data_IF_942183902325
#
_entry.id   IF_942183902325
#
_cell.length_a   1.000
_cell.length_b   1.000
_cell.length_c   1.000
_cell.angle_alpha   90.00
_cell.angle_beta   90.00
_cell.angle_gamma   90.00
#
_symmetry.space_group_name_H-M   'P 1'
#
loop_
_entity.id
_entity.type
_entity.pdbx_description
1 polymer ?
#
# COMPACT_ATOMS: atom_id res chain seq x y z
N UNK A 1 -35.36 -14.37 -30.25
CA UNK A 1 -35.71 -12.78 -30.92
C UNK A 1 -36.50 -12.05 -30.33
N UNK A 2 -36.41 -11.25 -29.98
CA UNK A 2 -36.75 -10.03 -30.78
C UNK A 2 -35.77 -8.79 -30.40
N UNK A 3 -35.63 -7.97 -30.51
CA UNK A 3 -36.31 -6.77 -31.67
C UNK A 3 -35.48 -5.81 -31.62
N UNK A 4 -34.31 -4.94 -32.73
CA UNK A 4 -33.34 -3.62 -32.62
C UNK A 4 -34.49 -2.26 -31.80
N UNK A 5 -33.56 -1.71 -31.73
CA UNK A 5 -33.73 -0.35 -30.81
C UNK A 5 -32.66 0.38 -32.13
N UNK A 6 -33.05 1.05 -32.42
CA UNK A 6 -32.74 2.13 -33.47
C UNK A 6 -32.44 3.34 -32.86
N UNK A 7 -31.09 3.46 -33.69
CA UNK A 7 -30.78 5.02 -33.21
C UNK A 7 -31.20 6.16 -33.45
N UNK A 8 -31.77 7.31 -32.88
CA UNK A 8 -32.93 8.06 -32.75
C UNK A 8 -31.94 9.08 -33.88
N UNK A 9 -32.72 9.41 -34.92
CA UNK A 9 -32.31 10.33 -36.52
C UNK A 9 -32.06 11.29 -36.25
N UNK A 10 -30.92 11.73 -37.04
CA UNK A 10 -30.06 12.59 -36.66
C UNK A 10 -30.84 14.09 -37.36
N UNK A 11 -31.79 14.40 -37.82
CA UNK A 11 -33.15 14.92 -38.00
C UNK A 11 -33.85 15.56 -36.82
N UNK A 12 -34.41 14.31 -35.76
CA UNK A 12 -34.97 15.32 -34.90
C UNK A 12 -34.13 15.69 -33.75
N UNK A 13 -32.75 15.59 -33.65
CA UNK A 13 -31.03 16.39 -32.93
C UNK A 13 -31.31 18.10 -33.39
N UNK A 14 -31.61 17.82 -35.15
CA UNK A 14 -31.51 19.42 -36.04
C UNK A 14 -32.33 20.28 -35.23
N UNK A 15 -33.89 19.43 -35.45
CA UNK A 15 -35.25 20.29 -35.33
C UNK A 15 -34.90 20.75 -33.51
N UNK A 16 -34.58 20.05 -32.66
CA UNK A 16 -34.54 20.55 -31.31
C UNK A 16 -33.64 22.16 -31.19
N UNK A 17 -33.16 22.09 -32.23
CA UNK A 17 -31.63 23.06 -31.93
C UNK A 17 -32.16 24.58 -32.58
N UNK A 18 -33.02 24.08 -33.59
CA UNK A 18 -33.63 25.33 -34.61
C UNK A 18 -34.69 25.91 -34.09
N UNK A 19 -35.79 25.02 -33.20
CA UNK A 19 -37.05 25.75 -32.31
C UNK A 19 -37.04 26.22 -31.03
N UNK A 20 -35.83 26.72 -30.39
CA UNK A 20 -35.44 27.23 -29.27
C UNK A 20 -35.27 28.46 -29.57
N UNK A 21 -35.44 29.72 -30.45
CA UNK A 21 -35.36 30.74 -31.06
C UNK A 21 -36.62 31.61 -31.36
N UNK A 22 -37.78 31.65 -31.01
CA UNK A 22 -38.71 32.67 -31.02
C UNK A 22 -39.41 32.74 -29.78
N UNK A 23 -39.03 33.92 -28.69
CA UNK A 23 -40.32 34.54 -28.47
C UNK A 23 -39.64 35.47 -27.77
N UNK A 24 -39.68 36.64 -27.85
CA UNK A 24 -39.49 38.18 -27.99
C UNK A 24 -39.72 39.05 -26.35
N UNK A 25 -38.32 39.69 -26.17
CA UNK A 25 -39.20 41.40 -25.33
C UNK A 25 -37.75 41.59 -25.34
N UNK A 26 -37.72 42.84 -25.60
CA UNK A 26 -37.16 43.83 -25.93
C UNK A 26 -36.30 44.42 -24.24
N UNK A 27 -35.16 44.39 -24.20
CA UNK A 27 -34.56 46.07 -23.59
C UNK A 27 -33.37 46.36 -23.61
N UNK A 28 -32.77 47.38 -23.64
CA UNK A 28 -31.75 47.97 -23.63
C UNK A 28 -30.49 47.33 -23.42
N UNK A 29 -29.85 47.84 -25.03
CA UNK A 29 -28.08 48.01 -24.70
C UNK A 29 -27.37 48.54 -23.58
N UNK A 30 -26.54 47.84 -23.43
CA UNK A 30 -25.24 48.15 -22.80
C UNK A 30 -23.93 47.27 -23.28
N UNK A 31 -23.61 47.99 -24.10
CA UNK A 31 -22.41 47.84 -24.51
C UNK A 31 -20.99 47.88 -23.55
N UNK A 32 -20.85 46.62 -23.15
CA UNK A 32 -19.74 46.05 -22.00
C UNK A 32 -18.74 45.87 -22.79
N UNK A 33 -17.69 46.70 -23.39
CA UNK A 33 -16.61 46.10 -24.07
C UNK A 33 -16.12 45.28 -23.23
N UNK A 34 -15.64 43.65 -23.65
CA UNK A 34 -15.21 42.62 -22.86
C UNK A 34 -14.29 42.34 -22.96
N UNK A 35 -13.36 43.57 -22.65
CA UNK A 35 -11.74 43.51 -23.00
C UNK A 35 -11.28 41.82 -22.52
N UNK A 36 -10.66 41.06 -23.17
CA UNK A 36 -10.54 39.92 -23.19
C UNK A 36 -9.32 40.17 -22.39
N UNK A 37 -9.68 40.50 -21.02
CA UNK A 37 -7.82 40.06 -20.31
C UNK A 37 -7.51 38.82 -20.56
N UNK A 38 -6.49 38.78 -21.18
CA UNK A 38 -5.60 37.17 -21.39
C UNK A 38 -5.22 37.08 -19.87
N UNK A 39 -6.21 35.74 -19.72
CA UNK A 39 -6.20 35.19 -18.18
C UNK A 39 -4.77 34.57 -18.75
N UNK A 40 -3.58 35.10 -17.88
CA UNK A 40 -2.54 34.08 -17.67
C UNK A 40 -2.59 33.03 -16.98
N UNK A 41 -2.41 31.99 -17.91
CA UNK A 41 -2.84 30.54 -17.35
C UNK A 41 -1.76 30.35 -17.06
N UNK A 42 -1.58 30.83 -15.67
CA UNK A 42 -1.08 30.11 -14.40
C UNK A 42 -1.44 28.40 -14.25
N UNK A 43 -0.42 27.79 -14.75
CA UNK A 43 -0.48 26.66 -14.85
C UNK A 43 0.30 25.90 -13.39
N UNK A 44 -0.51 24.62 -12.69
CA UNK A 44 0.44 24.01 -11.94
C UNK A 44 1.19 23.68 -12.05
N UNK A 45 2.30 23.61 -11.38
CA UNK A 45 3.47 22.26 -11.65
C UNK A 45 3.07 20.91 -11.54
N UNK A 46 4.06 19.75 -11.85
CA UNK A 46 3.97 18.66 -12.15
C UNK A 46 3.93 18.14 -10.99
N UNK A 47 3.22 17.19 -10.41
CA UNK A 47 3.22 15.95 -9.77
C UNK A 47 4.29 15.60 -9.94
N UNK A 48 5.52 15.26 -8.64
CA UNK A 48 6.68 14.10 -8.76
C UNK A 48 6.52 12.79 -7.73
N UNK A 49 6.58 12.27 -8.26
CA UNK A 49 6.97 10.60 -7.65
C UNK A 49 7.91 9.89 -7.37
N UNK A 50 7.91 9.28 -6.38
CA UNK A 50 9.69 8.83 -5.46
C UNK A 50 9.41 7.69 -4.98
N UNK A 51 10.18 6.52 -4.46
CA UNK A 51 9.95 5.87 -3.97
C UNK A 51 11.06 5.57 -2.60
N UNK A 52 10.32 5.19 -1.29
CA UNK A 52 10.83 4.88 -0.32
C UNK A 52 10.90 3.59 0.32
N UNK A 53 11.77 3.10 0.46
CA UNK A 53 12.54 1.94 1.00
C UNK A 53 12.73 2.17 2.63
N UNK A 54 11.92 0.96 3.25
CA UNK A 54 11.73 1.22 4.65
C UNK A 54 12.32 -0.22 5.44
N UNK A 55 12.81 0.05 6.15
CA UNK A 55 13.26 -1.46 7.05
C UNK A 55 11.79 -1.28 7.72
N UNK A 56 11.43 -2.96 8.22
CA UNK A 56 10.55 -3.08 8.62
C UNK A 56 10.00 -2.60 10.48
N UNK A 57 10.88 -2.76 10.76
CA UNK A 57 10.81 -1.84 11.98
C UNK A 57 10.40 -0.23 12.08
N UNK A 58 11.24 0.51 10.71
CA UNK A 58 10.79 1.75 10.30
C UNK A 58 8.91 1.76 10.06
N UNK A 59 8.83 0.87 9.10
CA UNK A 59 7.39 1.42 8.72
C UNK A 59 6.38 1.16 9.76
N UNK A 60 6.92 0.01 10.75
CA UNK A 60 6.23 -0.53 12.29
C UNK A 60 6.06 0.77 13.13
N UNK A 61 6.93 1.60 13.83
CA UNK A 61 7.06 2.51 14.78
C UNK A 61 7.05 3.89 13.88
N UNK A 62 6.99 4.01 12.66
CA UNK A 62 7.02 5.52 12.04
C UNK A 62 8.65 5.92 12.16
N UNK A 63 9.14 6.70 11.08
CA UNK A 63 10.02 7.20 11.27
C UNK A 63 10.51 8.53 10.59
N UNK A 64 10.99 9.48 10.41
CA UNK A 64 11.37 10.83 9.57
C UNK A 64 12.78 10.51 8.99
N UNK A 65 12.67 10.77 7.49
CA UNK A 65 13.32 9.86 6.68
C UNK A 65 13.96 11.41 5.61
N UNK A 66 15.12 11.82 5.13
CA UNK A 66 15.04 13.06 4.04
C UNK A 66 15.33 11.98 3.12
N UNK A 67 14.18 12.38 1.95
CA UNK A 67 14.41 12.26 0.56
C UNK A 67 15.06 13.72 -0.32
N UNK A 68 15.65 13.25 -1.17
CA UNK A 68 16.19 13.98 -2.29
C UNK A 68 15.81 14.06 -3.45
N UNK A 69 14.93 14.81 -3.43
CA UNK A 69 14.26 14.87 -5.06
C UNK A 69 14.69 15.91 -6.11
N UNK A 70 14.17 15.42 -7.13
CA UNK A 70 14.77 16.37 -8.14
C UNK A 70 13.52 17.06 -8.91
N UNK A 71 13.82 18.41 -8.72
CA UNK A 71 12.70 19.44 -9.11
C UNK A 71 12.88 20.18 -9.95
N UNK A 72 11.57 20.76 -11.19
CA UNK A 72 11.78 21.96 -11.65
C UNK A 72 11.96 23.43 -11.13
N UNK A 73 13.18 23.83 -11.22
CA UNK A 73 13.17 25.17 -10.70
C UNK A 73 12.57 26.67 -11.74
N UNK A 74 12.85 26.24 -12.76
CA UNK A 74 12.43 27.28 -13.95
C UNK A 74 11.99 26.46 -15.25
N UNK A 75 10.95 27.49 -15.66
CA UNK A 75 10.71 26.72 -17.05
C UNK A 75 10.90 27.72 -18.29
N UNK A 76 10.77 27.10 -19.61
CA UNK A 76 10.98 28.28 -20.51
C UNK A 76 9.74 27.98 -21.25
N UNK A 77 8.92 28.65 -21.86
CA UNK A 77 7.69 29.17 -22.36
C UNK A 77 7.35 28.15 -23.60
N UNK A 78 6.43 27.19 -23.66
CA UNK A 78 6.33 26.35 -25.54
C UNK A 78 6.07 26.92 -26.17
N UNK A 79 6.97 26.82 -27.40
CA UNK A 79 6.81 27.82 -28.60
C UNK A 79 5.07 27.31 -29.35
N UNK A 80 5.10 25.92 -29.42
CA UNK A 80 3.63 25.46 -30.08
C UNK A 80 2.48 26.00 -29.57
N UNK A 81 2.19 26.50 -28.53
CA UNK A 81 1.48 26.98 -27.68
C UNK A 81 1.18 27.83 -27.03
N UNK A 82 2.17 29.03 -27.32
CA UNK A 82 2.59 30.11 -26.88
C UNK A 82 2.09 30.29 -25.43
N UNK A 83 2.43 29.66 -24.43
CA UNK A 83 2.65 29.28 -22.74
C UNK A 83 1.21 28.67 -22.58
N UNK A 84 -0.22 28.76 -23.14
CA UNK A 84 -1.14 28.75 -23.08
C UNK A 84 -1.30 26.67 -22.85
N UNK A 85 -0.77 25.80 -22.62
CA UNK A 85 -0.67 24.60 -22.75
C UNK A 85 -1.98 24.15 -23.64
N UNK A 86 -2.68 24.85 -24.50
CA UNK A 86 -3.63 24.40 -25.55
C UNK A 86 -3.46 24.66 -26.91
N UNK A 87 -3.77 24.24 -27.72
CA UNK A 87 -3.77 24.44 -29.23
C UNK A 87 -5.49 24.21 -29.87
N UNK A 88 -5.62 25.35 -30.19
CA UNK A 88 -7.23 25.91 -31.00
C UNK A 88 -6.84 25.65 -32.54
N UNK A 89 -7.86 24.26 -32.93
CA UNK A 89 -7.79 23.97 -34.23
C UNK A 89 -9.28 24.23 -34.70
N UNK A 90 -9.35 25.57 -35.75
CA UNK A 90 -10.28 26.01 -36.29
C UNK A 90 -10.81 25.47 -37.29
N UNK A 91 -12.31 24.14 -37.50
CA UNK A 91 -12.16 24.01 -39.19
C UNK A 91 -13.85 24.44 -38.89
N UNK A 92 -13.73 25.34 -40.24
CA UNK A 92 -15.02 26.21 -40.44
C UNK A 92 -15.56 26.64 -39.07
N UNK A 93 -17.14 26.64 -38.83
CA UNK A 93 -17.24 27.31 -37.60
C UNK A 93 -17.25 26.84 -36.05
N UNK A 94 -16.56 25.77 -36.14
CA UNK A 94 -16.30 24.87 -35.24
C UNK A 94 -14.86 25.15 -34.47
N UNK A 95 -14.13 25.80 -33.53
CA UNK A 95 -13.15 25.29 -32.74
C UNK A 95 -12.62 23.97 -31.79
N UNK A 96 -11.87 23.78 -32.17
CA UNK A 96 -11.66 21.86 -30.69
C UNK A 96 -10.43 22.51 -30.32
N UNK A 97 -10.69 22.98 -28.96
CA UNK A 97 -9.36 22.64 -28.00
C UNK A 97 -8.48 21.72 -27.88
N UNK A 98 -7.17 21.29 -28.23
CA UNK A 98 -6.99 20.52 -27.52
C UNK A 98 -5.39 20.46 -26.60
N UNK A 99 -5.24 19.85 -26.04
CA UNK A 99 -3.72 19.67 -24.92
C UNK A 99 -2.93 19.93 -26.40
N UNK A 100 -1.87 20.30 -25.76
CA UNK A 100 -0.45 20.76 -26.61
C UNK A 100 0.44 19.25 -26.67
N UNK A 101 0.62 18.93 -27.70
CA UNK A 101 1.15 17.68 -27.55
C UNK A 101 2.56 17.48 -27.50
N UNK A 102 3.07 18.97 -27.70
CA UNK A 102 4.50 19.47 -27.02
C UNK A 102 5.03 19.38 -25.72
N UNK A 103 3.93 19.85 -24.81
CA UNK A 103 4.39 20.59 -24.00
C UNK A 103 3.74 19.25 -22.66
N UNK A 104 2.32 18.38 -23.45
CA UNK A 104 2.11 17.81 -22.63
C UNK A 104 0.37 18.33 -22.00
N UNK A 105 0.43 19.41 -22.34
CA UNK A 105 -0.74 21.15 -21.38
C UNK A 105 0.01 21.56 -20.58
N UNK A 106 0.65 21.21 -20.57
CA UNK A 106 1.49 22.18 -19.36
C UNK A 106 1.73 23.66 -19.72
N UNK A 107 1.83 24.18 -20.86
CA UNK A 107 2.52 25.62 -21.33
C UNK A 107 4.08 25.60 -21.57
N UNK A 108 4.61 24.94 -20.50
CA UNK A 108 6.01 25.10 -20.64
C UNK A 108 6.90 23.85 -20.62
N UNK A 109 7.99 24.45 -20.60
CA UNK A 109 9.17 22.94 -20.45
C UNK A 109 9.97 23.21 -19.22
N UNK A 110 10.46 22.42 -18.41
CA UNK A 110 11.73 22.40 -17.58
C UNK A 110 12.90 23.00 -18.76
N UNK A 111 13.54 24.00 -17.64
CA UNK A 111 14.43 24.90 -18.25
C UNK A 111 15.94 24.50 -16.99
N UNK A 112 15.71 24.92 -15.91
CA UNK A 112 16.82 24.18 -14.76
C UNK A 112 15.92 23.25 -13.54
N UNK A 113 16.76 22.72 -13.61
CA UNK A 113 16.19 21.36 -12.09
C UNK A 113 17.26 21.70 -11.16
N UNK A 114 16.69 21.19 -9.44
CA UNK A 114 17.70 21.65 -8.36
C UNK A 114 16.94 20.29 -7.62
N UNK A 115 18.70 20.04 -6.79
CA UNK A 115 17.93 18.57 -6.13
C UNK A 115 17.60 19.74 -4.49
N UNK A 116 16.35 19.35 -4.25
CA UNK A 116 15.81 19.39 -3.32
C UNK A 116 15.95 18.27 -2.25
N UNK A 117 16.14 18.50 -0.67
CA UNK A 117 15.93 17.36 0.23
C UNK A 117 14.70 17.70 1.14
N UNK A 118 13.79 16.78 1.27
CA UNK A 118 12.87 16.75 1.69
C UNK A 118 12.32 16.01 2.88
N UNK A 119 12.28 16.70 4.26
CA UNK A 119 11.85 15.57 5.41
C UNK A 119 10.53 15.07 5.43
N UNK A 120 10.75 13.90 5.47
CA UNK A 120 8.95 13.02 5.30
C UNK A 120 8.88 12.38 6.62
N UNK A 121 7.86 12.42 7.14
CA UNK A 121 7.72 12.15 8.26
C UNK A 121 6.27 10.97 8.15
N UNK A 122 7.10 9.78 8.24
CA UNK A 122 6.27 8.29 8.02
C UNK A 122 5.41 8.06 9.19
N UNK A 123 4.21 7.47 9.01
CA UNK A 123 3.80 7.46 10.31
C UNK A 123 3.86 6.04 10.78
N UNK A 124 3.22 5.79 11.65
CA UNK A 124 3.95 4.54 12.00
C UNK A 124 2.64 3.23 11.83
N UNK A 125 3.11 2.45 11.39
CA UNK A 125 2.01 1.21 10.79
C UNK A 125 1.70 1.30 9.15
N UNK A 126 2.63 1.60 8.68
CA UNK A 126 2.48 1.91 6.90
C UNK A 126 2.70 0.52 6.38
N UNK A 127 2.11 0.44 5.48
CA UNK A 127 2.98 -0.98 4.60
C UNK A 127 3.00 -0.51 3.10
N UNK A 128 3.59 -1.25 2.36
CA UNK A 128 3.97 -1.46 1.04
C UNK A 128 2.64 -1.10 0.61
N UNK A 129 3.25 -0.19 -0.39
CA UNK A 129 2.40 0.86 -1.50
C UNK A 129 1.39 1.45 -0.91
N UNK A 130 1.67 1.53 0.40
CA UNK A 130 1.03 2.91 1.06
C UNK A 130 1.23 4.37 0.42
N UNK A 131 0.66 5.09 0.27
CA UNK A 131 0.81 6.59 -0.56
C UNK A 131 0.95 7.62 -0.06
N UNK A 132 2.16 8.35 0.26
CA UNK A 132 2.03 9.59 1.15
C UNK A 132 2.37 11.00 0.14
N UNK A 133 1.33 11.99 0.51
CA UNK A 133 1.27 13.13 -0.08
C UNK A 133 1.78 14.46 0.69
N UNK A 134 2.83 14.96 0.31
CA UNK A 134 3.19 16.20 0.11
C UNK A 134 3.08 17.21 -0.43
N UNK A 135 2.15 18.35 0.01
CA UNK A 135 1.51 19.57 -1.00
C UNK A 135 2.52 20.28 -1.38
N UNK A 136 2.99 20.89 -2.29
CA UNK A 136 3.77 22.09 -2.78
C UNK A 136 4.67 21.78 -2.85
N UNK A 137 4.93 20.68 -2.50
CA UNK A 137 7.12 20.04 -3.15
C UNK A 137 7.28 18.79 -4.02
N UNK A 138 6.45 19.46 -5.45
CA UNK A 138 6.74 19.12 -6.53
C UNK A 138 7.26 20.39 -7.16
N UNK A 139 7.31 19.64 -8.57
CA UNK A 139 7.85 20.82 -9.88
C UNK A 139 7.04 22.39 -9.14
N UNK A 140 8.01 23.18 -9.38
CA UNK A 140 7.26 25.07 -9.45
C UNK A 140 6.29 24.92 -10.47
N UNK A 141 4.94 25.70 -10.31
CA UNK A 141 4.41 25.82 -11.13
C UNK A 141 4.57 27.33 -12.32
N UNK A 142 4.19 26.93 -13.40
CA UNK A 142 4.66 28.11 -14.58
C UNK A 142 3.78 29.24 -14.17
N UNK A 143 4.46 30.26 -14.75
CA UNK A 143 3.92 31.80 -14.73
C UNK A 143 3.06 32.35 -12.80
N UNK A 144 4.16 31.92 -12.26
CA UNK A 144 3.51 32.00 -10.66
C UNK A 144 2.45 31.00 -10.41
N UNK A 145 1.94 29.91 -10.93
CA UNK A 145 1.56 29.15 -10.58
C UNK A 145 1.30 28.32 -9.17
N UNK A 146 0.31 27.40 -8.57
CA UNK A 146 1.53 26.71 -7.54
C UNK A 146 1.98 25.37 -7.75
N UNK A 147 2.62 25.36 -6.77
CA UNK A 147 3.90 24.25 -7.27
C UNK A 147 2.75 22.94 -6.94
N UNK A 148 3.45 21.55 -7.90
CA UNK A 148 3.04 20.42 -8.11
C UNK A 148 2.64 19.81 -6.14
N UNK A 149 2.59 18.27 -6.70
CA UNK A 149 2.53 17.68 -4.74
C UNK A 149 3.77 16.86 -5.26
N UNK A 150 4.37 16.58 -3.96
CA UNK A 150 5.49 15.09 -3.99
C UNK A 150 4.68 13.91 -3.19
N UNK A 151 4.77 12.86 -4.29
CA UNK A 151 3.94 11.60 -3.93
C UNK A 151 4.58 10.93 -3.63
N UNK A 152 5.17 9.68 -2.56
CA UNK A 152 5.93 8.90 -2.10
C UNK A 152 5.29 7.42 -2.04
N UNK A 153 5.73 6.63 -2.48
CA UNK A 153 5.30 4.94 -2.40
C UNK A 153 6.18 4.47 -1.37
N UNK A 154 5.63 3.76 -0.96
CA UNK A 154 6.35 3.09 0.27
C UNK A 154 6.38 1.76 0.14
N UNK A 155 7.43 1.23 0.28
CA UNK A 155 8.23 -0.34 -0.03
C UNK A 155 8.52 -0.96 1.09
N UNK A 156 8.33 -1.45 1.80
CA UNK A 156 8.27 -2.13 3.12
C UNK A 156 9.28 -3.51 2.95
N UNK A 157 10.53 -3.28 3.40
CA UNK A 157 11.78 -4.67 3.35
C UNK A 157 10.87 -5.67 4.53
N UNK A 158 11.50 -7.20 4.01
CA UNK A 158 11.24 -8.05 4.27
C UNK A 158 11.74 -8.00 5.64
N UNK A 159 11.46 -8.88 6.56
CA UNK A 159 11.60 -9.05 8.18
C UNK A 159 12.74 -10.57 8.24
N UNK A 160 13.18 -10.73 8.57
CA UNK A 160 13.61 -12.42 8.84
C UNK A 160 13.25 -13.65 9.49
N UNK A 161 12.37 -12.76 10.70
CA UNK A 161 11.51 -13.28 11.61
C UNK A 161 10.26 -13.19 11.42
N UNK A 162 9.70 -12.13 11.45
CA UNK A 162 8.52 -11.76 11.40
C UNK A 162 8.20 -11.52 9.43
N UNK A 163 6.06 -11.78 9.95
CA UNK A 163 5.27 -11.72 8.67
C UNK A 163 4.58 -11.03 8.73
N UNK A 164 3.88 -10.21 8.26
CA UNK A 164 3.18 -8.95 9.00
C UNK A 164 2.04 -9.62 7.72
N UNK A 165 0.67 -9.47 8.80
CA UNK A 165 -0.81 -9.85 8.21
C UNK A 165 -1.81 -8.75 8.35
N UNK A 166 -1.46 -7.60 7.82
CA UNK A 166 -2.64 -6.36 8.22
C UNK A 166 -2.00 -5.94 9.16
N UNK A 167 -2.93 -5.89 10.44
CA UNK A 167 -2.37 -5.22 11.45
C UNK A 167 -1.33 -6.10 12.68
N UNK A 168 -1.58 -7.71 12.00
CA UNK A 168 -0.61 -8.71 12.93
C UNK A 168 0.47 -8.59 12.22
N UNK A 169 1.09 -9.24 13.34
CA UNK A 169 2.25 -9.77 13.23
C UNK A 169 2.59 -11.57 13.00
N UNK A 170 3.10 -12.78 12.59
CA UNK A 170 3.84 -13.71 12.27
C UNK A 170 4.71 -14.00 12.73
N UNK A 171 5.09 -14.43 13.72
CA UNK A 171 6.56 -15.23 13.64
C UNK A 171 6.58 -16.99 14.26
N UNK A 172 7.88 -17.77 13.66
CA UNK A 172 7.41 -18.81 13.74
C UNK A 172 8.73 -18.94 14.66
N UNK A 173 8.33 -20.22 15.89
CA UNK A 173 9.47 -20.35 16.88
C UNK A 173 9.77 -21.82 16.88
N UNK A 174 11.01 -21.55 16.75
CA UNK A 174 11.70 -23.49 16.91
C UNK A 174 11.57 -23.82 18.45
N UNK A 175 10.73 -24.90 19.25
CA UNK A 175 11.26 -25.77 20.30
C UNK A 175 11.37 -26.76 20.15
N UNK A 176 11.91 -27.18 21.24
CA UNK A 176 12.21 -28.58 21.30
C UNK A 176 10.84 -29.34 21.58
N UNK A 177 11.36 -30.72 21.24
CA UNK A 177 10.31 -31.63 22.01
C UNK A 177 10.12 -31.85 23.21
N UNK A 178 11.20 -32.12 24.21
CA UNK A 178 10.69 -31.76 25.67
C UNK A 178 9.99 -30.82 26.13
N UNK A 179 10.20 -29.65 25.11
CA UNK A 179 9.56 -27.97 25.52
C UNK A 179 7.97 -28.56 25.03
N UNK A 180 7.79 -29.21 24.20
CA UNK A 180 6.29 -29.14 23.75
C UNK A 180 5.57 -30.50 24.30
N UNK A 181 6.22 -31.23 25.33
CA UNK A 181 5.65 -32.34 26.20
C UNK A 181 5.44 -31.35 27.77
N UNK A 182 6.32 -31.49 28.24
CA UNK A 182 6.58 -30.70 29.13
C UNK A 182 5.70 -29.45 29.76
N UNK A 183 6.18 -28.28 28.12
CA UNK A 183 5.52 -26.51 28.48
C UNK A 183 6.64 -26.06 29.13
N UNK A 184 6.54 -24.95 29.39
CA UNK A 184 7.29 -24.21 29.98
C UNK A 184 7.45 -22.82 29.73
N UNK A 185 8.34 -21.65 29.63
CA UNK A 185 8.83 -20.88 29.26
C UNK A 185 9.57 -20.12 28.34
N UNK A 186 9.07 -19.61 27.49
CA UNK A 186 10.34 -19.55 26.41
C UNK A 186 10.22 -17.53 26.46
N UNK A 187 11.73 -16.96 25.82
CA UNK A 187 11.60 -15.80 25.12
C UNK A 187 11.32 -15.80 24.14
N UNK A 188 10.40 -14.79 23.59
CA UNK A 188 10.21 -14.56 22.13
C UNK A 188 10.75 -13.44 22.02
N UNK A 189 11.02 -12.82 20.82
CA UNK A 189 11.09 -11.61 20.10
C UNK A 189 9.58 -10.86 19.70
N UNK A 190 9.55 -9.89 20.33
CA UNK A 190 8.43 -8.41 19.88
C UNK A 190 9.08 -7.69 19.20
N UNK A 191 7.94 -6.46 18.57
CA UNK A 191 8.39 -5.26 18.37
C UNK A 191 8.63 -3.72 19.41
N UNK A 192 8.68 -4.81 20.34
CA UNK A 192 9.25 -4.03 21.85
C UNK A 192 10.38 -4.69 22.13
N UNK A 193 10.79 -5.82 21.83
CA UNK A 193 12.26 -5.88 22.62
C UNK A 193 11.68 -7.44 22.81
N UNK A 194 12.11 -8.00 24.46
CA UNK A 194 11.98 -9.85 24.13
C UNK A 194 10.55 -10.22 25.63
N UNK A 195 9.82 -10.49 24.99
CA UNK A 195 8.59 -11.00 26.16
C UNK A 195 8.17 -12.56 26.99
N UNK A 196 7.80 -13.19 27.32
CA UNK A 196 7.84 -14.19 28.10
C UNK A 196 6.74 -14.73 27.53
N UNK A 197 6.76 -16.02 26.78
CA UNK A 197 5.60 -16.81 26.17
C UNK A 197 5.42 -18.09 26.83
N UNK A 198 4.16 -18.18 27.54
CA UNK A 198 4.15 -19.61 28.33
C UNK A 198 3.57 -20.47 27.47
N UNK A 199 4.62 -21.85 27.01
CA UNK A 199 3.31 -22.40 26.52
C UNK A 199 3.20 -23.80 27.77
N UNK A 200 1.98 -24.29 27.05
CA UNK A 200 1.25 -25.31 27.68
C UNK A 200 2.01 -26.28 27.60
N UNK A 201 1.56 -27.36 28.55
CA UNK A 201 2.25 -29.33 28.06
C UNK A 201 1.49 -29.57 27.22
N UNK A 202 1.81 -30.75 26.27
CA UNK A 202 1.10 -31.13 24.88
C UNK A 202 0.86 -30.37 23.86
N UNK A 203 1.60 -29.52 23.64
CA UNK A 203 1.83 -28.80 22.52
C UNK A 203 1.54 -29.27 21.20
N UNK A 204 0.62 -29.35 19.98
CA UNK A 204 0.76 -29.70 19.28
C UNK A 204 1.71 -29.15 18.13
N UNK A 205 2.19 -29.54 16.95
CA UNK A 205 2.98 -29.09 15.81
C UNK A 205 2.34 -27.74 15.33
N UNK A 206 2.96 -27.05 14.95
CA UNK A 206 1.84 -25.67 14.14
C UNK A 206 0.53 -24.65 15.12
N UNK A 207 0.56 -25.36 16.19
CA UNK A 207 -0.33 -24.42 16.98
C UNK A 207 0.16 -23.27 17.20
N UNK A 208 -1.07 -22.51 17.23
CA UNK A 208 -0.94 -20.65 17.29
C UNK A 208 -0.75 -20.28 18.17
N UNK A 209 -0.10 -19.46 19.08
CA UNK A 209 -0.31 -18.78 20.18
C UNK A 209 -0.50 -17.53 19.67
N UNK A 210 -1.04 -16.48 20.78
CA UNK A 210 -1.99 -15.06 20.31
C UNK A 210 -1.38 -14.38 21.40
N UNK A 211 -0.70 -13.35 21.45
CA UNK A 211 -0.11 -12.58 22.02
C UNK A 211 -1.01 -10.69 22.08
N UNK A 212 -1.63 -10.59 22.58
CA UNK A 212 -2.85 -9.63 22.48
C UNK A 212 -1.80 -8.49 22.58
N UNK A 213 -2.71 -6.90 21.47
CA UNK A 213 -1.50 -5.63 21.20
C UNK A 213 -0.12 -5.68 21.37
N UNK A 214 0.57 -6.60 20.60
CA UNK A 214 1.57 -7.04 20.59
C UNK A 214 2.20 -6.44 18.98
N UNK A 215 1.33 -6.71 18.20
CA UNK A 215 1.13 -6.52 16.58
C UNK A 215 1.33 -5.11 16.19
N UNK A 216 1.17 -4.40 15.55
CA UNK A 216 1.41 -3.03 14.45
C UNK A 216 0.37 -2.21 14.79
N UNK A 217 1.07 -0.61 15.15
CA UNK A 217 -0.07 -0.02 15.34
C UNK A 217 -1.03 0.27 14.08
N UNK A 218 -2.41 0.60 14.31
CA UNK A 218 -3.34 0.35 13.46
C UNK A 218 -3.32 2.08 13.10
N UNK A 219 -3.31 2.19 11.63
CA UNK A 219 -3.10 3.63 11.16
C UNK A 219 -4.09 4.14 11.39
N UNK A 220 -4.32 5.63 11.63
CA UNK A 220 -5.27 6.83 12.42
C UNK A 220 -5.96 6.11 13.35
N UNK A 221 -5.38 4.80 14.30
CA UNK A 221 -6.06 4.56 15.92
C UNK A 221 -5.10 4.59 16.41
N UNK A 222 -5.88 4.39 17.52
CA UNK A 222 -4.89 4.10 18.92
C UNK A 222 -4.30 2.99 19.13
N UNK A 223 -5.19 1.62 18.80
CA UNK A 223 -5.26 0.26 18.90
C UNK A 223 -3.86 -0.26 18.61
N UNK A 224 -3.83 -1.55 18.64
CA UNK A 224 -2.69 -2.26 17.85
C UNK A 224 -2.94 -3.29 17.99
N UNK A 225 -2.76 -4.65 16.74
CA UNK A 225 -2.97 -5.94 16.32
C UNK A 225 -2.26 -6.64 17.26
N UNK A 226 -2.33 -7.96 17.10
CA UNK A 226 -1.48 -9.18 17.86
C UNK A 226 -0.52 -9.48 17.21
N UNK A 227 0.40 -10.33 18.11
CA UNK A 227 1.51 -11.22 17.45
C UNK A 227 1.09 -13.02 17.32
N UNK A 228 1.11 -13.53 16.66
CA UNK A 228 0.44 -14.52 16.19
C UNK A 228 2.05 -14.96 16.11
N UNK A 229 2.46 -16.37 17.24
CA UNK A 229 3.76 -17.03 17.58
C UNK A 229 3.12 -18.34 17.11
N UNK A 230 3.50 -18.65 15.93
CA UNK A 230 3.08 -20.34 15.31
C UNK A 230 4.92 -21.35 15.61
N UNK A 231 4.16 -22.14 16.72
CA UNK A 231 5.13 -22.74 17.22
C UNK A 231 5.56 -24.08 16.42
N UNK A 232 7.19 -24.23 15.94
CA UNK A 232 7.41 -25.41 15.00
C UNK A 232 8.54 -26.19 16.02
N UNK A 233 8.06 -27.38 16.14
CA UNK A 233 8.74 -28.78 16.90
C UNK A 233 9.56 -29.07 15.88
N UNK A 234 11.36 -29.03 16.48
CA UNK A 234 12.40 -29.23 15.73
C UNK A 234 12.75 -30.71 16.44
N UNK A 235 12.94 -31.41 15.59
CA UNK A 235 13.20 -32.68 15.99
C UNK A 235 14.84 -33.09 15.20
N UNK A 236 15.94 -33.25 16.36
CA UNK A 236 17.52 -33.07 16.55
C UNK A 236 17.28 -34.03 15.37
N UNK A 237 18.66 -34.01 14.24
CA UNK A 237 19.22 -35.46 13.57
C UNK A 237 20.09 -35.71 13.74
N UNK A 238 20.81 -35.32 15.00
CA UNK A 238 21.44 -35.86 15.94
C UNK A 238 21.90 -36.10 17.18
N UNK A 239 21.79 -37.27 18.02
CA UNK A 239 21.34 -37.25 19.44
C UNK A 239 22.95 -37.62 20.07
N UNK A 240 23.39 -37.63 21.38
CA UNK A 240 24.08 -38.25 22.05
C UNK A 240 23.92 -39.88 22.27
N UNK A 241 24.56 -40.32 23.05
CA UNK A 241 23.88 -42.10 23.26
C UNK A 241 23.25 -41.97 24.45
N UNK A 242 22.90 -40.87 25.81
CA UNK A 242 23.10 -40.27 26.83
C UNK A 242 21.09 -39.94 26.59
N UNK A 243 21.11 -39.18 25.31
CA UNK A 243 19.68 -38.40 25.26
C UNK A 243 19.14 -40.36 24.65
N UNK A 244 19.56 -40.85 23.30
CA UNK A 244 19.09 -41.87 22.82
C UNK A 244 18.57 -43.04 23.98
N UNK A 245 19.47 -43.36 25.27
CA UNK A 245 18.72 -44.17 26.09
C UNK A 245 17.57 -43.49 26.59
N UNK A 246 17.72 -42.17 26.87
CA UNK A 246 16.52 -41.44 28.08
C UNK A 246 15.23 -41.50 27.21
N UNK A 247 15.10 -41.21 25.38
CA UNK A 247 14.08 -41.72 24.67
C UNK A 247 13.87 -42.73 24.08
N UNK A 248 14.48 -43.65 24.67
CA UNK A 248 14.04 -45.42 24.27
C UNK A 248 13.13 -45.95 25.47
N UNK A 249 13.96 -45.56 26.86
CA UNK A 249 13.04 -45.60 28.22
C UNK A 249 11.60 -44.36 28.44
N UNK A 250 11.87 -43.40 27.52
CA UNK A 250 10.37 -42.95 27.77
C UNK A 250 9.43 -43.69 26.75
N UNK A 251 9.99 -43.66 25.53
CA UNK A 251 8.99 -44.70 25.04
C UNK A 251 8.38 -46.07 25.45
N UNK A 252 9.19 -46.78 26.43
CA UNK A 252 8.86 -47.84 26.98
C UNK A 252 7.52 -47.48 27.78
N UNK A 253 7.81 -46.29 28.65
CA UNK A 253 6.94 -45.93 29.84
C UNK A 253 5.48 -45.44 28.76
N UNK A 254 5.38 -44.86 27.24
CA UNK A 254 4.30 -44.44 26.91
C UNK A 254 3.70 -45.87 26.07
N UNK A 255 4.50 -46.58 25.95
CA UNK A 255 3.93 -48.40 25.38
C UNK A 255 3.12 -48.95 26.50
N UNK A 256 3.65 -48.34 27.92
CA UNK A 256 2.75 -49.04 28.90
C UNK A 256 1.34 -48.46 29.09
N UNK A 257 1.20 -46.93 28.55
CA UNK A 257 -0.35 -46.40 28.82
C UNK A 257 -1.21 -46.97 27.33
N UNK A 258 -2.40 -47.12 28.00
CA UNK A 258 -3.11 -48.11 27.64
C UNK A 258 -4.18 -47.46 26.80
N UNK A 259 -3.68 -45.42 26.95
CA UNK A 259 -5.06 -44.54 26.28
C UNK A 259 -3.80 -43.82 25.43
N UNK A 260 -2.99 -44.30 24.69
CA UNK A 260 -1.99 -43.92 24.20
C UNK A 260 -2.70 -43.32 22.96
N UNK A 261 -3.06 -42.39 22.07
CA UNK A 261 -3.49 -42.30 21.18
C UNK A 261 -3.03 -43.36 19.75
N UNK A 262 -1.58 -43.84 19.66
CA UNK A 262 -0.92 -44.62 18.92
C UNK A 262 -1.68 -45.83 19.03
N UNK A 263 -1.44 -46.23 20.54
CA UNK A 263 -1.67 -47.61 20.60
C UNK A 263 -3.51 -47.73 20.35
N UNK A 264 -4.40 -47.10 20.88
CA UNK A 264 -5.72 -46.74 20.13
C UNK A 264 -5.89 -46.89 18.28
N UNK A 265 -4.71 -46.42 17.98
CA UNK A 265 -4.27 -45.93 16.37
C UNK A 265 -4.20 -47.71 15.73
N UNK A 266 -3.23 -48.25 16.15
CA UNK A 266 -2.49 -49.64 16.20
C UNK A 266 -3.52 -50.60 15.99
N UNK A 267 -5.06 -50.67 17.43
CA UNK A 267 -5.55 -51.52 17.60
C UNK A 267 -6.69 -51.30 16.59
N UNK A 268 -7.15 -50.36 15.81
CA UNK A 268 -7.90 -50.26 14.45
C UNK A 268 -7.71 -50.43 13.70
N UNK A 269 -5.91 -50.80 13.30
CA UNK A 269 -5.47 -51.43 12.24
C UNK A 269 -5.35 -52.93 12.26
N UNK A 270 -5.39 -53.60 13.36
CA UNK A 270 -4.93 -54.63 13.47
C UNK A 270 -6.61 -55.40 13.44
N UNK A 271 -7.76 -54.58 13.84
CA UNK A 271 -8.94 -55.04 13.98
C UNK A 271 -9.54 -55.11 12.10
N UNK A 272 -8.98 -54.27 11.50
CA UNK A 272 -9.42 -54.05 9.70
C UNK A 272 -8.31 -55.28 8.86
N UNK A 273 -7.06 -56.15 9.24
CA UNK A 273 -6.73 -57.17 9.05
C UNK A 273 -7.26 -58.36 9.25
N UNK A 274 -7.65 -58.59 10.64
CA UNK A 274 -8.58 -59.64 10.91
C UNK A 274 -9.93 -60.00 10.62
#
# INVERSE_FOLDING_TARGET
FPGGRGFPDLEDLMDGFFNQGRTSSSSSRSSSSRSSSSRSTRSKGRDIREELVLEFQEAVKGTKKNVSIRRAKSYKMCNACDGNGQVNYSQGFFSISRSCGSCGGVGAFPEKTENKTVEIKVPAGVDTGTRLRIRNEGDIGFDSGPNGDLYIDMIVKDHPFFSREEENIVCEIPISIPQAIIGGKIDIPTLDGKSELKIPSGIQPGQIMRLRGKGIKILNSSGYGDLFVKLNIVIPSKISDKQRMLMEEFQEEIEKDSKNPISEYLAKIKNFFN
#
